data_IF_694570315843
#
_entry.id   IF_694570315843
#
_cell.length_a   1.000
_cell.length_b   1.000
_cell.length_c   1.000
_cell.angle_alpha   90.00
_cell.angle_beta   90.00
_cell.angle_gamma   90.00
#
_symmetry.space_group_name_H-M   'P 1'
#
loop_
_entity.id
_entity.type
_entity.pdbx_description
1 polymer ?
#
# COMPACT_ATOMS: atom_id res chain seq x y z
N UNK A 1 7.47 2.13 -23.43
CA UNK A 1 7.57 3.21 -22.48
C UNK A 1 7.93 2.34 -20.96
N UNK A 2 9.07 2.51 -20.43
CA UNK A 2 9.49 1.83 -19.46
C UNK A 2 8.71 2.05 -17.94
N UNK A 3 7.80 1.23 -18.34
CA UNK A 3 6.18 1.65 -16.68
C UNK A 3 7.78 1.51 -15.81
N UNK A 4 7.70 2.63 -14.30
CA UNK A 4 8.20 1.96 -13.35
C UNK A 4 7.42 1.18 -12.85
N UNK A 5 7.75 0.19 -12.21
CA UNK A 5 6.72 -1.08 -12.38
C UNK A 5 6.72 -1.01 -10.86
N UNK A 6 5.66 -0.13 -10.15
CA UNK A 6 5.37 -0.27 -8.55
C UNK A 6 5.50 -1.57 -8.19
N UNK A 7 6.35 -2.15 -7.29
CA UNK A 7 6.37 -3.87 -7.19
C UNK A 7 5.46 -3.70 -5.68
N UNK A 8 4.80 -4.98 -5.47
CA UNK A 8 3.67 -5.81 -4.99
C UNK A 8 4.69 -4.94 -3.43
N UNK A 9 5.99 -4.88 -3.27
CA UNK A 9 6.03 -5.17 -1.72
C UNK A 9 6.01 -3.27 -1.25
N UNK A 10 6.01 -2.24 -2.55
CA UNK A 10 6.10 -1.07 -2.03
C UNK A 10 4.89 -0.67 -1.72
N UNK A 11 3.48 -1.41 -2.54
CA UNK A 11 2.02 -1.12 -2.28
C UNK A 11 2.18 -1.97 -0.48
N UNK A 12 2.68 -2.74 -0.16
CA UNK A 12 2.49 -3.49 1.02
C UNK A 12 3.30 -2.42 2.36
N UNK A 13 4.27 -1.67 2.15
CA UNK A 13 4.68 -0.98 2.86
C UNK A 13 4.09 0.63 3.25
N UNK A 14 3.42 0.89 1.88
CA UNK A 14 2.88 1.92 1.89
C UNK A 14 1.75 1.59 2.60
N UNK A 15 0.59 0.80 2.55
CA UNK A 15 0.12 0.25 3.28
C UNK A 15 0.31 0.37 5.02
N UNK A 16 1.54 -0.29 5.17
CA UNK A 16 1.91 -0.94 6.66
C UNK A 16 2.57 1.08 6.86
N UNK A 17 3.01 1.76 6.35
CA UNK A 17 3.20 2.94 6.72
C UNK A 17 2.02 4.10 6.75
N UNK A 18 0.63 3.64 5.94
CA UNK A 18 -0.41 4.48 6.35
C UNK A 18 -1.21 3.88 7.44
N UNK A 19 -1.41 2.91 7.70
CA UNK A 19 -1.55 1.86 8.89
C UNK A 19 -0.90 2.15 10.61
N UNK A 20 0.52 2.89 10.38
CA UNK A 20 1.20 3.64 11.67
C UNK A 20 1.09 4.44 11.83
N UNK A 21 0.63 5.80 10.56
CA UNK A 21 0.07 6.67 10.73
C UNK A 21 -1.13 7.39 11.49
N UNK A 22 -2.80 5.97 11.14
CA UNK A 22 -3.83 5.60 12.00
C UNK A 22 -3.68 5.35 12.79
N UNK A 23 -2.29 4.46 13.56
CA UNK A 23 -2.14 4.43 14.96
C UNK A 23 -1.79 5.28 15.73
N UNK A 24 -0.89 6.31 14.97
CA UNK A 24 -0.22 7.51 16.11
C UNK A 24 -1.59 8.54 16.22
N UNK A 25 -2.76 8.55 15.61
CA UNK A 25 -3.75 8.88 15.61
C UNK A 25 -3.59 9.79 14.88
N UNK A 26 -2.94 10.14 14.02
CA UNK A 26 -3.01 11.14 12.35
C UNK A 26 -4.44 11.31 12.18
N UNK A 27 -4.91 12.50 11.62
CA UNK A 27 -6.29 12.40 10.91
C UNK A 27 -5.81 11.97 9.83
N UNK A 28 -5.90 10.46 9.41
CA UNK A 28 -6.33 9.73 7.58
C UNK A 28 -6.99 10.12 7.12
N UNK A 29 -7.08 10.67 5.92
CA UNK A 29 -8.12 11.03 4.88
C UNK A 29 -8.63 9.40 4.31
N UNK A 30 -9.64 9.14 3.63
CA UNK A 30 -9.59 7.49 3.31
C UNK A 30 -8.47 6.92 2.81
N UNK A 31 -8.19 5.31 3.64
CA UNK A 31 -7.16 4.84 3.56
C UNK A 31 -6.41 4.10 2.54
N UNK A 32 -7.11 4.38 1.25
CA UNK A 32 -6.72 3.96 0.20
C UNK A 32 -6.35 5.02 -0.47
N UNK A 33 -6.73 6.56 -0.18
CA UNK A 33 -6.16 8.10 -0.66
C UNK A 33 -4.88 8.20 -0.21
N UNK A 34 -4.64 7.71 0.95
CA UNK A 34 -3.01 8.02 2.05
C UNK A 34 -2.21 6.60 1.01
N UNK A 35 -2.85 5.56 0.71
CA UNK A 35 -1.51 5.20 0.39
C UNK A 35 -1.27 5.11 -1.16
N UNK A 36 -2.26 5.68 -1.59
CA UNK A 36 -1.73 6.29 -2.84
C UNK A 36 -0.35 7.44 -3.02
N UNK A 37 -0.88 8.48 -2.26
CA UNK A 37 0.00 9.21 -1.90
C UNK A 37 1.29 9.23 -1.49
N UNK A 38 1.09 8.22 -0.37
CA UNK A 38 2.55 7.60 -0.26
C UNK A 38 3.12 6.68 -1.47
N UNK A 39 2.36 6.23 -1.89
CA UNK A 39 3.16 5.41 -3.51
C UNK A 39 3.62 6.45 -4.70
N UNK A 40 2.98 7.70 -4.32
CA UNK A 40 3.21 8.77 -5.72
C UNK A 40 4.79 9.26 -5.01
N UNK A 41 4.64 9.53 -3.75
CA UNK A 41 6.10 10.08 -2.84
C UNK A 41 7.07 9.39 -3.06
N UNK A 42 6.95 7.64 -2.84
CA UNK A 42 8.27 7.35 -2.85
C UNK A 42 8.36 6.66 -4.13
N UNK A 43 7.54 6.65 -5.09
CA UNK A 43 7.95 6.05 -6.40
C UNK A 43 8.51 7.51 -7.60
N UNK A 44 7.53 8.54 -7.23
CA UNK A 44 7.19 9.00 -8.31
C UNK A 44 6.54 8.84 -9.24
N UNK A 45 5.64 7.50 -9.07
CA UNK A 45 4.83 7.84 -10.48
C UNK A 45 3.94 8.49 -10.63
N UNK A 46 2.99 8.78 -11.33
CA UNK A 46 1.10 8.95 -11.11
C UNK A 46 0.47 8.33 -10.53
N UNK A 47 -1.01 9.44 -9.99
CA UNK A 47 -1.87 8.73 -9.46
C UNK A 47 -2.18 7.23 -10.27
N UNK A 48 -2.84 7.56 -11.20
CA UNK A 48 -3.43 5.75 -12.25
C UNK A 48 -2.28 4.84 -12.29
N UNK A 49 -0.79 5.29 -12.07
CA UNK A 49 -0.52 3.82 -11.86
C UNK A 49 0.18 3.24 -10.65
N UNK A 50 -0.23 4.07 -9.36
CA UNK A 50 -0.29 4.14 -8.07
C UNK A 50 -1.69 3.20 -7.67
N UNK A 51 -3.15 3.66 -8.37
CA UNK A 51 -4.66 3.49 -8.13
C UNK A 51 -3.86 1.50 -8.94
N UNK A 52 -3.39 1.87 -10.20
CA UNK A 52 -3.30 -0.04 -10.45
C UNK A 52 -2.35 -0.90 -9.72
N UNK A 53 -1.76 -0.35 -9.23
CA UNK A 53 -0.64 -1.13 -8.42
C UNK A 53 -1.73 -1.72 -7.21
N UNK A 54 -1.97 -0.43 -6.68
CA UNK A 54 -2.80 -1.20 -5.27
C UNK A 54 -4.20 -1.93 -6.35
N UNK A 55 -4.64 -2.09 -7.16
CA UNK A 55 -5.95 -2.72 -7.67
C UNK A 55 -5.24 -4.47 -8.05
N UNK A 56 -3.49 -4.36 -8.40
CA UNK A 56 -3.21 -5.07 -8.48
C UNK A 56 -2.81 -6.20 -7.15
N UNK A 57 -2.55 -5.41 -6.08
CA UNK A 57 -2.34 -6.15 -4.77
C UNK A 57 -3.39 -6.18 -4.48
N UNK A 58 -5.04 -5.82 -4.26
CA UNK A 58 -5.64 -6.40 -3.96
C UNK A 58 -6.57 -7.92 -4.57
N UNK A 59 -6.14 -7.74 -5.82
CA UNK A 59 -6.85 -8.86 -6.54
C UNK A 59 -5.40 -10.00 -6.45
N UNK A 60 -4.12 -9.54 -5.86
CA UNK A 60 -3.56 -10.87 -5.17
C UNK A 60 -4.06 -10.84 -3.81
N UNK A 61 -4.79 -10.61 -2.83
CA UNK A 61 -4.76 -10.92 -1.79
C UNK A 61 -4.07 -10.65 -0.37
N UNK A 62 -2.96 -9.47 -1.11
CA UNK A 62 -2.04 -8.92 -0.27
C UNK A 62 -2.49 -7.81 0.65
N UNK A 63 -3.67 -6.83 0.25
CA UNK A 63 -4.35 -6.08 0.78
C UNK A 63 -5.83 -6.14 0.61
N UNK A 64 -6.34 -5.78 1.74
CA UNK A 64 -7.98 -6.36 2.13
C UNK A 64 -8.90 -5.02 2.44
N UNK A 65 -9.48 -4.84 1.96
CA UNK A 65 -10.39 -3.38 2.86
C UNK A 65 -11.57 -4.03 3.32
N UNK A 66 -12.06 -3.63 4.69
CA UNK A 66 -13.06 -3.67 5.02
C UNK A 66 -14.81 -3.36 4.30
N UNK A 67 -15.54 -3.84 4.21
CA UNK A 67 -17.02 -3.66 3.17
C UNK A 67 -17.56 -2.24 4.58
N UNK A 68 -16.95 -1.99 5.79
CA UNK A 68 -17.32 -0.80 6.41
C UNK A 68 -16.47 -0.09 6.42
N UNK A 69 -16.14 0.65 5.35
CA UNK A 69 -15.66 2.08 5.33
C UNK A 69 -14.09 2.51 6.89
N UNK A 70 -13.29 2.60 5.72
CA UNK A 70 -12.59 3.59 6.02
C UNK A 70 -10.78 2.94 6.38
N UNK A 71 -10.76 1.55 6.63
CA UNK A 71 -9.57 0.85 6.51
C UNK A 71 -8.95 -0.65 5.69
N UNK A 72 -8.00 -0.09 5.12
CA UNK A 72 -7.37 -1.20 4.03
C UNK A 72 -6.16 -1.67 4.81
N UNK A 73 -6.29 -3.09 4.94
CA UNK A 73 -5.12 -3.70 6.21
C UNK A 73 -4.29 -4.93 5.41
N UNK A 74 -3.43 -5.23 5.84
CA UNK A 74 -2.29 -6.00 5.09
C UNK A 74 -2.86 -7.31 5.44
N UNK A 75 -2.76 -8.19 4.78
CA UNK A 75 -2.92 -9.89 4.70
C UNK A 75 -1.84 -10.58 5.47
N UNK A 76 -2.34 -11.90 5.85
CA UNK A 76 -0.88 -12.47 6.35
C UNK A 76 -0.10 -12.84 5.30
N UNK A 77 -0.33 -12.97 4.06
CA UNK A 77 0.48 -12.75 2.69
C UNK A 77 1.13 -11.43 2.34
N UNK A 78 0.65 -10.08 2.74
CA UNK A 78 0.97 -8.96 2.40
C UNK A 78 2.13 -8.50 3.42
N UNK A 79 1.96 -9.23 5.00
CA UNK A 79 2.84 -9.07 5.92
C UNK A 79 4.42 -9.85 5.46
N UNK A 80 3.81 -11.11 5.39
CA UNK A 80 4.88 -12.11 4.76
C UNK A 80 5.86 -11.43 3.48
N UNK A 81 5.07 -10.65 2.86
CA UNK A 81 5.92 -10.53 1.56
C UNK A 81 6.69 -8.91 2.30
N UNK A 82 6.40 -8.17 3.48
CA UNK A 82 7.11 -6.79 3.67
C UNK A 82 8.32 -7.49 4.42
N UNK A 83 7.78 -8.47 5.09
CA UNK A 83 9.44 -9.06 6.01
C UNK A 83 9.66 -9.92 5.21
N UNK A 84 9.60 -10.60 4.24
CA UNK A 84 10.92 -11.19 3.36
C UNK A 84 11.48 -10.26 2.68
N UNK A 85 11.17 -8.78 2.13
CA UNK A 85 12.03 -8.16 1.86
C UNK A 85 12.59 -7.04 2.79
N UNK A 86 12.65 -6.90 4.18
CA UNK A 86 13.06 -5.97 5.20
C UNK A 86 13.99 -6.54 5.36
N UNK A 87 14.22 -8.16 4.97
CA UNK A 87 15.07 -8.62 6.22
C UNK A 87 16.73 -9.20 5.06
N UNK A 88 16.68 -8.45 3.55
CA UNK A 88 17.76 -7.99 2.76
C UNK A 88 18.65 -7.09 2.13
N UNK A 89 18.16 -6.36 4.01
CA UNK A 89 19.52 -5.29 4.31
C UNK A 89 20.54 -5.44 4.66
#
# INVERSE_FOLDING_TARGET
MATKDISDWQVCAAVYDMRQRQLNGEPSALAGQVVIEILQATSGAPKKVCERALERAFRHGLVETGMWFHGGWLTHDGILLLYLNDGQH
#
